data_IF_872744007872
#
_entry.id   IF_872744007872
#
_cell.length_a   1.000
_cell.length_b   1.000
_cell.length_c   1.000
_cell.angle_alpha   90.00
_cell.angle_beta   90.00
_cell.angle_gamma   90.00
#
_symmetry.space_group_name_H-M   'P 1'
#
loop_
_entity.id
_entity.type
_entity.pdbx_description
1 polymer ?
#
# COMPACT_ATOMS: atom_id res chain seq x y z
N UNK A 1 18.19 -9.46 20.92
CA UNK A 1 16.55 -8.74 20.61
C UNK A 1 15.80 -9.63 20.64
N UNK A 2 15.01 -8.89 20.86
CA UNK A 2 13.18 -9.40 21.30
C UNK A 2 12.79 -9.78 20.35
N UNK A 3 12.56 -10.67 19.27
CA UNK A 3 11.70 -10.90 17.90
C UNK A 3 10.28 -10.88 18.16
N UNK A 4 10.28 -9.37 18.26
CA UNK A 4 8.20 -9.52 18.24
C UNK A 4 8.43 -9.88 16.67
N UNK A 5 7.02 -10.77 17.25
CA UNK A 5 6.52 -11.85 16.05
C UNK A 5 5.98 -10.83 15.05
N UNK A 6 5.74 -11.56 13.66
CA UNK A 6 5.30 -10.37 12.62
C UNK A 6 4.29 -9.95 13.05
N UNK A 7 2.67 -10.48 13.80
CA UNK A 7 1.63 -10.02 14.57
C UNK A 7 2.21 -8.89 15.23
N UNK A 8 2.90 -8.29 15.46
CA UNK A 8 3.50 -7.35 17.07
C UNK A 8 3.80 -6.08 16.60
N UNK A 9 5.03 -6.67 15.16
CA UNK A 9 5.58 -5.55 14.40
C UNK A 9 4.47 -5.17 13.68
N UNK A 10 3.56 -5.49 12.62
CA UNK A 10 2.62 -5.36 11.81
C UNK A 10 1.57 -4.47 12.85
N UNK A 11 1.46 -4.84 13.73
CA UNK A 11 0.06 -3.53 14.85
C UNK A 11 0.88 -2.74 15.09
N UNK A 12 2.21 -2.46 15.81
CA UNK A 12 2.69 -1.39 15.67
C UNK A 12 2.97 -0.61 14.65
N UNK A 13 3.21 -0.85 13.47
CA UNK A 13 3.29 -0.18 12.19
C UNK A 13 2.14 0.61 11.95
N UNK A 14 1.01 -0.42 12.16
CA UNK A 14 -0.31 -0.04 11.83
C UNK A 14 -0.58 1.42 13.06
N UNK A 15 -0.26 1.46 14.32
CA UNK A 15 -0.36 1.78 15.26
C UNK A 15 0.56 3.37 15.28
N UNK A 16 1.47 3.47 14.61
CA UNK A 16 2.50 4.40 14.01
C UNK A 16 1.88 5.08 12.93
N UNK A 17 1.16 4.41 12.14
CA UNK A 17 0.55 4.65 10.62
C UNK A 17 -1.00 5.96 11.22
N UNK A 18 -1.72 5.29 12.57
CA UNK A 18 -2.88 5.53 12.84
C UNK A 18 -2.42 7.15 13.72
N UNK A 19 -1.74 6.85 14.62
CA UNK A 19 -0.69 8.57 14.98
C UNK A 19 -0.35 9.78 13.77
N UNK A 20 -0.34 9.17 12.47
CA UNK A 20 0.17 10.34 11.44
C UNK A 20 1.77 9.88 11.71
N UNK A 21 2.37 8.97 12.19
CA UNK A 21 3.66 8.95 12.56
C UNK A 21 4.14 7.98 11.33
N UNK A 22 4.07 8.32 9.57
CA UNK A 22 4.51 7.75 8.38
C UNK A 22 6.07 7.45 9.05
N UNK A 23 7.17 7.98 8.89
CA UNK A 23 8.48 7.76 8.93
C UNK A 23 8.48 6.88 10.36
N UNK A 24 8.26 6.57 11.48
CA UNK A 24 7.78 5.50 12.22
C UNK A 24 7.57 4.18 11.46
N UNK A 25 6.19 4.69 10.91
CA UNK A 25 5.62 3.66 10.62
C UNK A 25 6.69 2.58 9.03
N UNK A 26 6.97 3.80 8.45
CA UNK A 26 7.94 3.19 7.00
C UNK A 26 9.33 2.78 7.74
N UNK A 27 9.86 3.29 8.82
CA UNK A 27 11.09 2.41 9.40
C UNK A 27 10.87 0.83 9.68
N UNK A 28 9.40 0.79 10.22
CA UNK A 28 9.21 -0.46 10.60
C UNK A 28 8.63 -1.58 9.41
N UNK A 29 7.78 -0.72 8.81
CA UNK A 29 7.57 -1.94 7.78
C UNK A 29 8.23 -2.16 6.94
N UNK A 30 9.73 -1.31 6.71
CA UNK A 30 10.75 -2.11 5.60
C UNK A 30 11.73 -2.70 6.16
N UNK A 31 11.52 -2.48 7.41
CA UNK A 31 12.97 -3.80 8.38
C UNK A 31 12.19 -4.83 8.87
N UNK A 32 10.76 -5.14 9.10
CA UNK A 32 9.86 -6.34 8.57
C UNK A 32 9.63 -6.97 7.59
N UNK A 33 9.98 -6.38 6.54
CA UNK A 33 9.57 -6.80 5.16
C UNK A 33 10.89 -7.47 4.94
N UNK A 34 12.19 -6.72 5.16
CA UNK A 34 13.38 -7.00 4.81
C UNK A 34 13.84 -8.75 5.55
N UNK A 35 12.98 -9.20 6.80
CA UNK A 35 13.29 -10.32 7.80
C UNK A 35 12.11 -11.00 6.82
N UNK A 36 10.94 -10.61 6.25
CA UNK A 36 10.14 -11.94 5.60
C UNK A 36 10.49 -11.97 4.34
N UNK A 37 11.63 -11.32 4.09
CA UNK A 37 12.20 -11.41 2.43
C UNK A 37 13.53 -12.93 2.81
N UNK A 38 13.64 -13.05 3.93
CA UNK A 38 14.53 -14.21 3.98
C UNK A 38 14.01 -15.57 4.58
N UNK A 39 12.64 -15.29 5.24
CA UNK A 39 11.88 -16.32 5.79
C UNK A 39 11.05 -17.18 4.81
N UNK A 40 11.37 -18.36 3.96
CA UNK A 40 10.67 -18.92 2.97
C UNK A 40 9.49 -19.89 3.38
N UNK A 41 9.19 -19.69 4.54
CA UNK A 41 7.69 -20.00 5.63
C UNK A 41 6.97 -19.00 5.39
N UNK A 42 7.49 -17.80 5.41
CA UNK A 42 6.60 -16.39 5.68
C UNK A 42 4.99 -16.50 4.91
N UNK A 43 3.82 -16.49 5.14
CA UNK A 43 2.90 -16.47 4.58
C UNK A 43 2.59 -15.49 3.59
N UNK A 44 2.57 -15.50 2.17
CA UNK A 44 2.39 -14.33 1.44
C UNK A 44 1.16 -13.22 1.46
N UNK A 45 0.23 -13.79 2.36
CA UNK A 45 -0.77 -12.89 2.63
C UNK A 45 -0.72 -11.64 3.22
N UNK A 46 0.09 -12.26 4.43
CA UNK A 46 0.74 -10.91 5.64
C UNK A 46 1.70 -9.84 5.08
N UNK A 47 2.86 -10.87 4.23
CA UNK A 47 3.76 -9.85 3.19
C UNK A 47 3.13 -8.82 2.30
N UNK A 48 1.98 -9.29 1.42
CA UNK A 48 1.04 -7.92 1.22
C UNK A 48 0.40 -6.96 1.80
N UNK A 49 -0.17 -7.45 2.75
CA UNK A 49 -0.56 -6.17 3.82
C UNK A 49 0.21 -5.60 4.15
N UNK A 50 1.23 -5.68 4.74
CA UNK A 50 2.40 -4.90 4.82
C UNK A 50 3.44 -4.06 4.20
N UNK A 51 3.30 -4.79 3.11
CA UNK A 51 3.90 -4.03 1.68
C UNK A 51 2.43 -2.89 1.50
N UNK A 52 1.31 -2.89 1.63
CA UNK A 52 0.50 -2.36 0.96
C UNK A 52 0.23 -1.33 2.23
N UNK A 53 0.61 -1.16 3.51
CA UNK A 53 0.65 -0.05 4.74
C UNK A 53 1.88 0.65 4.40
N UNK A 54 2.93 -0.13 3.93
CA UNK A 54 4.40 0.74 3.58
C UNK A 54 3.86 1.38 2.14
N UNK A 55 2.93 1.08 0.83
CA UNK A 55 2.13 2.52 0.29
C UNK A 55 1.93 3.23 1.01
N UNK A 56 0.62 3.02 1.72
CA UNK A 56 -0.08 3.86 2.24
C UNK A 56 0.87 5.06 2.79
N UNK A 57 2.52 4.73 4.35
CA UNK A 57 2.85 5.22 4.81
C UNK A 57 3.91 6.43 3.75
N UNK A 58 3.99 5.79 2.64
CA UNK A 58 5.06 6.48 1.54
C UNK A 58 4.04 7.74 1.19
N UNK A 59 2.99 7.44 0.17
CA UNK A 59 2.04 8.41 -0.38
C UNK A 59 1.24 9.27 1.08
N UNK A 60 1.74 9.18 2.24
CA UNK A 60 0.99 10.32 3.55
C UNK A 60 2.67 10.82 3.82
N UNK A 61 3.56 10.52 3.93
CA UNK A 61 5.26 10.82 3.66
C UNK A 61 5.45 11.70 2.06
N UNK A 62 4.60 12.44 1.27
CA UNK A 62 4.82 12.44 0.26
C UNK A 62 5.94 11.92 -0.70
N UNK A 63 6.19 10.76 -0.31
CA UNK A 63 7.35 9.97 -1.06
C UNK A 63 6.84 9.23 -2.45
N UNK A 64 6.53 9.87 -3.07
CA UNK A 64 5.41 9.17 -4.18
C UNK A 64 6.06 8.21 -4.98
N UNK A 65 7.26 8.17 -5.19
CA UNK A 65 7.73 7.39 -6.40
C UNK A 65 8.02 5.82 -5.42
N UNK A 66 8.54 5.92 -4.73
CA UNK A 66 7.55 4.50 -3.66
C UNK A 66 6.63 4.21 -3.89
N UNK A 67 5.98 5.36 -3.39
CA UNK A 67 4.19 4.57 -3.08
C UNK A 67 3.85 3.74 -4.44
N UNK A 68 4.29 4.75 -5.70
CA UNK A 68 4.17 3.82 -6.68
C UNK A 68 4.47 3.11 -6.95
N UNK A 69 5.97 2.43 -6.91
CA UNK A 69 7.00 0.93 -7.11
C UNK A 69 6.35 0.02 -6.04
N UNK A 70 5.87 0.72 -4.73
CA UNK A 70 5.41 -0.26 -4.03
C UNK A 70 3.94 -1.12 -3.80
N UNK A 71 2.50 0.18 -5.05
CA UNK A 71 1.67 -0.31 -4.97
C UNK A 71 1.89 -1.65 -6.11
N UNK A 72 2.29 -0.71 -6.75
CA UNK A 72 2.49 -2.15 -8.45
C UNK A 72 3.18 -3.57 -8.20
N UNK A 73 3.84 -3.44 -6.80
CA UNK A 73 4.30 -4.89 -6.18
C UNK A 73 2.99 -5.43 -5.85
N UNK A 74 2.16 -5.08 -4.93
CA UNK A 74 0.97 -5.54 -4.43
C UNK A 74 -0.15 -5.63 -5.39
N UNK A 75 -0.27 -5.14 -6.65
CA UNK A 75 -1.01 -5.10 -7.50
C UNK A 75 -0.78 -6.63 -8.41
N UNK A 76 1.08 -6.59 -8.70
CA UNK A 76 1.61 -7.83 -8.97
C UNK A 76 1.28 -8.98 -8.18
N UNK A 77 1.12 -9.28 -6.88
CA UNK A 77 0.71 -10.08 -6.18
C UNK A 77 -0.34 -10.33 -6.12
N UNK A 78 -1.57 -9.57 -5.65
CA UNK A 78 -2.92 -9.36 -5.94
C UNK A 78 -3.60 -8.26 -7.08
N UNK A 79 -3.56 -8.69 -8.28
CA UNK A 79 -4.41 -7.98 -9.14
C UNK A 79 -5.98 -7.44 -8.71
N UNK A 80 -6.61 -7.78 -7.53
CA UNK A 80 -8.16 -7.76 -7.38
C UNK A 80 -8.25 -7.02 -6.34
N UNK A 81 -6.94 -6.26 -5.70
CA UNK A 81 -6.73 -5.51 -4.52
C UNK A 81 -7.10 -4.08 -4.61
N UNK A 82 -8.39 -3.83 -4.70
CA UNK A 82 -9.43 -1.96 -5.23
C UNK A 82 -8.41 -1.34 -4.18
N UNK A 83 -8.17 -1.62 -2.88
CA UNK A 83 -7.49 -0.52 -2.49
C UNK A 83 -6.26 0.18 -3.09
N UNK A 84 -5.44 -1.06 -3.26
CA UNK A 84 -4.40 -0.82 -3.85
C UNK A 84 -3.98 -0.22 -5.48
N UNK A 85 -5.41 -0.42 -6.34
CA UNK A 85 -5.25 0.22 -7.37
C UNK A 85 -5.78 1.96 -7.05
N UNK A 86 -6.87 1.85 -6.28
CA UNK A 86 -6.84 3.62 -5.88
C UNK A 86 -6.28 3.97 -5.10
N UNK A 87 -5.22 3.52 -4.16
CA UNK A 87 -3.73 4.35 -4.06
C UNK A 87 -2.79 4.48 -5.02
N UNK A 88 -2.83 3.79 -5.56
CA UNK A 88 -2.02 4.05 -7.33
C UNK A 88 -2.16 4.72 -7.99
N UNK A 89 -3.60 4.99 -8.10
CA UNK A 89 -4.33 6.22 -8.98
C UNK A 89 -4.21 7.51 -8.54
N UNK A 90 -4.37 7.30 -6.95
CA UNK A 90 -4.32 9.01 -6.13
C UNK A 90 -2.62 9.27 -6.09
N UNK A 91 -1.58 8.21 -6.09
CA UNK A 91 -0.20 8.69 -6.10
C UNK A 91 -0.21 9.18 -7.60
N UNK A 92 -0.43 8.39 -8.53
CA UNK A 92 -0.18 9.08 -10.10
C UNK A 92 -0.67 10.62 -10.48
N UNK A 93 -1.98 10.92 -10.02
CA UNK A 93 -2.24 11.97 -9.64
C UNK A 93 -1.80 12.96 -9.44
N UNK A 94 -0.91 12.66 -7.78
CA UNK A 94 -0.66 13.82 -7.03
C UNK A 94 1.16 14.00 -8.15
N UNK A 95 1.28 13.05 -9.08
CA UNK A 95 2.34 12.75 -9.51
C UNK A 95 1.99 13.72 -11.43
N UNK A 96 1.12 14.07 -11.39
CA UNK A 96 0.56 14.83 -12.71
C UNK A 96 0.47 13.79 -13.78
N UNK A 97 0.06 12.72 -13.37
CA UNK A 97 -0.23 11.19 -14.22
C UNK A 97 -1.96 10.97 -14.48
N UNK A 98 -2.75 11.86 -15.06
CA UNK A 98 -4.08 11.60 -14.77
C UNK A 98 -4.56 10.72 -15.76
N UNK A 99 -3.82 10.67 -16.97
CA UNK A 99 -4.03 9.38 -18.03
C UNK A 99 -3.74 8.37 -17.63
N UNK A 100 -2.86 7.67 -16.73
CA UNK A 100 -2.45 6.07 -16.43
C UNK A 100 -3.44 6.12 -15.01
N UNK A 101 -3.66 7.52 -14.20
CA UNK A 101 -4.47 7.38 -12.71
C UNK A 101 -5.91 7.09 -13.27
N UNK A 102 -6.37 7.57 -14.35
CA UNK A 102 -7.96 7.34 -14.52
C UNK A 102 -8.17 5.39 -14.87
N UNK A 103 -7.32 4.62 -15.35
CA UNK A 103 -7.60 3.49 -15.79
C UNK A 103 -7.77 2.53 -14.76
N UNK A 104 -6.71 3.06 -13.43
CA UNK A 104 -7.04 2.84 -12.21
C UNK A 104 -7.85 3.23 -11.62
N UNK A 105 -8.42 4.33 -11.58
CA UNK A 105 -9.37 4.62 -10.66
C UNK A 105 -10.56 3.86 -11.32
N UNK A 106 -10.99 3.29 -12.63
CA UNK A 106 -11.63 2.16 -12.95
C UNK A 106 -11.93 1.12 -12.60
N UNK A 107 -10.67 0.42 -12.79
CA UNK A 107 -10.24 -0.64 -12.36
C UNK A 107 -10.70 -0.61 -10.32
N UNK A 108 -10.45 0.12 -9.65
CA UNK A 108 -10.83 0.38 -8.20
C UNK A 108 -11.98 0.61 -7.85
N UNK A 109 -13.24 1.14 -9.27
CA UNK A 109 -14.25 1.52 -9.11
C UNK A 109 -14.89 -0.16 -9.15
N UNK A 110 -14.47 -0.78 -10.73
CA UNK A 110 -15.05 -2.04 -10.24
C UNK A 110 -14.77 -3.24 -9.71
N UNK A 111 -13.36 -3.14 -8.55
CA UNK A 111 -13.59 -4.02 -7.00
C UNK A 111 -14.08 -3.47 -6.20
N UNK A 112 -14.86 -2.26 -6.26
CA UNK A 112 -15.37 -1.87 -5.25
C UNK A 112 -14.56 -0.92 -4.19
N UNK A 113 -13.69 -0.57 -4.69
CA UNK A 113 -12.49 0.78 -3.50
C UNK A 113 -13.60 1.54 -2.82
N UNK A 114 -13.39 1.88 -1.40
CA UNK A 114 -14.04 3.11 -0.86
C UNK A 114 -13.96 4.17 -1.62
N UNK A 115 -14.75 4.86 -1.45
CA UNK A 115 -15.14 6.58 -2.32
C UNK A 115 -14.90 6.47 -3.63
N UNK A 116 -14.63 5.02 -4.40
CA UNK A 116 -15.23 5.28 -5.57
C UNK A 116 -16.35 4.90 -6.14
N UNK A 117 -16.98 5.63 -7.44
CA UNK A 117 -18.12 4.89 -8.41
C UNK A 117 -17.88 5.13 -9.78
N UNK A 118 -18.58 3.87 -10.65
CA UNK A 118 -18.06 4.38 -11.94
C UNK A 118 -18.94 5.36 -12.50
N UNK A 119 -20.25 5.90 -12.01
CA UNK A 119 -20.53 6.66 -11.90
C UNK A 119 -19.91 8.34 -11.79
N UNK A 120 -19.44 8.02 -10.92
CA UNK A 120 -18.53 9.46 -10.73
C UNK A 120 -17.33 9.28 -12.07
N UNK A 121 -17.08 8.10 -12.66
CA UNK A 121 -15.64 8.98 -13.22
C UNK A 121 -16.02 8.88 -14.87
N UNK A 122 -16.98 8.73 -15.53
CA UNK A 122 -17.89 9.15 -16.81
C UNK A 122 -18.27 10.69 -17.05
N UNK A 123 -18.42 11.36 -16.05
CA UNK A 123 -18.88 12.63 -16.32
C UNK A 123 -17.73 13.72 -16.31
#
# INVERSE_FOLDING_TARGET
MENRGYHDRYTWAQSLFGMNDYRGAIKELESLLAELAVDEDAGRAGVTDARLLLARAYFHSASLGRAESTARAVLAEDPTDAYAALLLARTLERQARPEEAQMLLRRAAVLGAPGTSLADLDR
#
